data_IF_039211114129
#
_entry.id   IF_039211114129
#
_cell.length_a   1.000
_cell.length_b   1.000
_cell.length_c   1.000
_cell.angle_alpha   90.00
_cell.angle_beta   90.00
_cell.angle_gamma   90.00
#
_symmetry.space_group_name_H-M   'P 1'
#
loop_
_entity.id
_entity.type
_entity.pdbx_description
1 polymer ?
#
# COMPACT_ATOMS: atom_id res chain seq x y z
N UNK A 1 -51.69 -25.07 7.54
CA UNK A 1 -52.59 -24.56 8.35
C UNK A 1 -52.69 -25.16 9.63
N UNK A 2 -51.59 -24.17 10.75
CA UNK A 2 -51.20 -24.41 11.80
C UNK A 2 -49.84 -23.26 12.23
N UNK A 3 -50.39 -22.25 11.97
CA UNK A 3 -49.06 -21.34 12.82
C UNK A 3 -49.21 -21.17 13.96
N UNK A 4 -47.75 -20.78 14.51
CA UNK A 4 -47.45 -19.87 15.37
C UNK A 4 -48.16 -19.80 16.66
N UNK A 5 -48.17 -20.27 17.43
CA UNK A 5 -49.15 -20.03 19.21
C UNK A 5 -47.95 -19.85 20.12
N UNK A 6 -46.96 -19.97 20.43
CA UNK A 6 -45.85 -19.08 20.47
C UNK A 6 -45.46 -18.18 21.12
N UNK A 7 -46.22 -17.02 20.35
CA UNK A 7 -45.59 -15.41 20.57
C UNK A 7 -46.82 -15.16 21.36
N UNK A 8 -48.14 -16.00 21.58
CA UNK A 8 -49.36 -15.15 22.00
C UNK A 8 -49.50 -14.92 23.67
N UNK A 9 -48.91 -15.36 24.21
CA UNK A 9 -48.59 -15.44 25.48
C UNK A 9 -47.61 -15.08 26.38
N UNK A 10 -46.44 -13.87 25.92
CA UNK A 10 -45.87 -13.11 26.46
C UNK A 10 -46.76 -11.39 26.77
N UNK A 11 -47.98 -11.38 26.13
CA UNK A 11 -48.55 -10.40 26.28
C UNK A 11 -49.90 -9.93 26.90
N UNK A 12 -50.23 -10.58 27.73
CA UNK A 12 -51.62 -10.64 28.88
C UNK A 12 -51.55 -11.24 30.34
N UNK A 13 -50.86 -10.61 30.87
CA UNK A 13 -51.31 -10.61 32.27
C UNK A 13 -50.70 -9.69 32.97
N UNK A 14 -51.82 -8.52 33.18
CA UNK A 14 -51.16 -7.60 34.37
C UNK A 14 -50.96 -8.05 36.08
N UNK A 15 -49.87 -8.02 36.89
CA UNK A 15 -49.78 -8.22 37.85
C UNK A 15 -49.13 -9.49 38.75
N UNK A 16 -47.69 -9.38 38.54
CA UNK A 16 -46.96 -9.68 39.65
C UNK A 16 -45.58 -9.28 39.42
N UNK A 17 -44.79 -9.03 40.20
CA UNK A 17 -43.12 -9.02 40.03
C UNK A 17 -42.29 -10.53 39.95
N UNK A 18 -42.34 -10.53 38.17
CA UNK A 18 -40.67 -11.52 38.11
C UNK A 18 -40.13 -10.77 36.77
N UNK A 19 -38.95 -9.82 37.76
CA UNK A 19 -37.48 -9.34 36.81
C UNK A 19 -37.10 -10.47 35.94
N UNK A 20 -37.26 -11.13 34.72
CA UNK A 20 -36.04 -11.71 34.28
C UNK A 20 -35.10 -10.80 33.56
N UNK A 21 -33.86 -11.37 33.91
CA UNK A 21 -32.37 -10.23 32.79
C UNK A 21 -32.59 -10.45 31.74
N UNK A 22 -32.90 -9.06 30.95
CA UNK A 22 -32.68 -9.02 29.00
C UNK A 22 -31.17 -9.82 28.80
N UNK A 23 -30.58 -10.27 29.47
CA UNK A 23 -28.97 -10.96 29.46
C UNK A 23 -29.26 -12.54 28.48
N UNK A 24 -30.47 -13.08 29.03
CA UNK A 24 -30.02 -14.61 28.75
C UNK A 24 -31.24 -14.75 27.31
N UNK A 25 -31.66 -13.82 27.02
CA UNK A 25 -33.16 -13.66 26.23
C UNK A 25 -31.82 -13.19 24.47
N UNK A 26 -30.85 -12.50 25.20
CA UNK A 26 -29.90 -12.06 23.96
C UNK A 26 -28.83 -12.73 23.74
N UNK A 27 -28.82 -13.97 24.63
CA UNK A 27 -27.74 -14.91 24.43
C UNK A 27 -28.40 -16.25 23.75
N UNK A 28 -29.41 -16.45 23.68
CA UNK A 28 -30.10 -17.37 23.50
C UNK A 28 -30.81 -17.15 21.81
N UNK A 29 -31.16 -15.66 21.66
CA UNK A 29 -31.47 -15.34 20.51
C UNK A 29 -30.17 -15.09 19.06
N UNK A 30 -29.17 -14.91 19.91
CA UNK A 30 -27.49 -15.52 19.47
C UNK A 30 -27.82 -16.93 18.50
N UNK A 31 -28.04 -17.61 19.64
CA UNK A 31 -27.55 -19.34 19.33
C UNK A 31 -28.27 -19.36 18.09
N UNK A 32 -29.63 -18.98 17.78
CA UNK A 32 -30.41 -19.38 16.93
C UNK A 32 -30.31 -18.54 16.21
N UNK A 33 -30.25 -17.19 15.88
CA UNK A 33 -29.71 -16.71 14.41
C UNK A 33 -28.22 -16.37 13.55
N UNK A 34 -27.44 -17.39 14.46
CA UNK A 34 -26.08 -17.83 13.78
C UNK A 34 -25.67 -19.44 13.70
N UNK A 35 -27.19 -20.27 14.31
CA UNK A 35 -27.01 -21.82 14.01
C UNK A 35 -26.84 -21.92 12.22
N UNK A 36 -27.06 -21.16 11.46
CA UNK A 36 -26.86 -21.37 9.77
C UNK A 36 -26.17 -20.19 8.65
N UNK A 37 -25.46 -19.50 9.57
CA UNK A 37 -24.55 -18.83 8.99
C UNK A 37 -22.90 -19.67 8.90
N UNK A 38 -22.23 -20.06 7.90
CA UNK A 38 -20.83 -20.26 7.55
C UNK A 38 -20.46 -19.27 8.19
N UNK A 39 -19.67 -19.20 9.33
CA UNK A 39 -18.84 -18.71 9.63
C UNK A 39 -17.83 -18.67 8.61
N UNK A 40 -17.63 -18.43 7.60
CA UNK A 40 -16.38 -17.75 6.59
C UNK A 40 -15.15 -17.57 7.44
N UNK A 41 -14.52 -17.90 7.41
CA UNK A 41 -13.14 -18.04 8.28
C UNK A 41 -12.81 -17.16 6.96
N UNK A 42 -13.30 -15.87 7.02
CA UNK A 42 -12.48 -14.66 6.88
C UNK A 42 -10.66 -15.08 7.01
N UNK A 43 -9.99 -15.80 6.86
CA UNK A 43 -8.86 -15.63 6.58
C UNK A 43 -8.13 -14.19 5.95
N UNK A 44 -7.81 -13.03 6.39
CA UNK A 44 -7.39 -12.10 5.54
C UNK A 44 -6.71 -12.60 4.22
N UNK A 45 -6.73 -13.35 3.49
CA UNK A 45 -6.24 -13.84 2.74
C UNK A 45 -5.48 -13.07 1.60
N UNK A 46 -4.26 -12.41 1.98
CA UNK A 46 -3.19 -11.67 1.45
C UNK A 46 -3.35 -12.08 -0.53
N UNK A 47 -3.70 -10.97 -0.98
CA UNK A 47 -4.17 -11.08 -2.00
C UNK A 47 -2.87 -11.05 -2.85
N UNK A 48 -1.84 -10.87 -2.87
CA UNK A 48 -0.50 -10.54 -3.19
C UNK A 48 0.69 -10.86 -2.17
N UNK A 49 1.56 -11.26 -2.35
CA UNK A 49 3.01 -12.12 -1.72
C UNK A 49 3.56 -10.03 -1.61
N UNK A 50 4.23 -10.33 -3.19
CA UNK A 50 4.64 -9.11 -3.66
C UNK A 50 4.49 -8.09 -4.68
N UNK A 51 4.55 -6.79 -3.76
CA UNK A 51 4.05 -5.29 -4.67
C UNK A 51 5.22 -4.94 -5.28
N UNK A 52 5.26 -4.64 -6.37
CA UNK A 52 6.57 -4.33 -7.06
C UNK A 52 6.32 -2.80 -7.63
N UNK A 53 7.40 -2.13 -6.59
CA UNK A 53 6.82 -0.20 -7.29
C UNK A 53 8.27 0.47 -8.43
N UNK A 54 8.23 0.31 -9.61
CA UNK A 54 8.60 0.92 -10.02
C UNK A 54 8.84 1.85 -11.22
N UNK A 55 9.48 2.73 -11.61
CA UNK A 55 9.06 4.00 -12.93
C UNK A 55 8.68 3.00 -14.44
N UNK A 56 7.73 3.31 -14.88
CA UNK A 56 7.56 2.42 -15.70
C UNK A 56 8.22 3.22 -17.08
N UNK A 57 8.58 4.46 -17.16
CA UNK A 57 9.31 5.13 -18.21
C UNK A 57 10.90 4.93 -18.43
N UNK A 58 11.54 4.41 -16.73
CA UNK A 58 13.38 4.43 -16.91
C UNK A 58 13.40 2.81 -16.86
N UNK A 59 12.27 2.32 -16.52
CA UNK A 59 12.89 0.91 -16.47
C UNK A 59 13.08 0.16 -18.35
N UNK A 60 13.68 -0.19 -18.88
CA UNK A 60 13.24 -1.23 -20.65
C UNK A 60 12.37 -1.74 -20.07
N UNK A 61 11.39 -2.03 -20.94
CA UNK A 61 10.07 -3.56 -20.99
C UNK A 61 10.92 -4.75 -20.50
N UNK A 62 11.99 -4.45 -20.54
CA UNK A 62 12.87 -6.18 -20.08
C UNK A 62 13.18 -6.45 -18.59
N UNK A 63 13.97 -5.22 -18.00
CA UNK A 63 14.04 -6.01 -16.86
C UNK A 63 13.16 -6.16 -15.67
N UNK A 64 12.16 -5.10 -15.71
CA UNK A 64 10.52 -5.74 -14.65
C UNK A 64 10.14 -6.63 -15.40
N UNK A 65 9.89 -6.64 -16.44
CA UNK A 65 8.96 -7.46 -16.52
C UNK A 65 10.32 -8.86 -16.63
N UNK A 66 10.82 -8.99 -16.62
CA UNK A 66 11.66 -10.48 -16.21
C UNK A 66 11.66 -10.74 -15.12
N UNK A 67 11.75 -9.98 -13.91
CA UNK A 67 11.48 -9.56 -12.28
C UNK A 67 10.81 -10.33 -12.25
N UNK A 68 9.12 -9.43 -12.84
CA UNK A 68 7.71 -10.52 -12.62
C UNK A 68 7.72 -11.32 -13.26
N UNK A 69 8.09 -12.00 -14.39
CA UNK A 69 8.19 -13.29 -14.65
C UNK A 69 9.17 -13.74 -13.88
N UNK A 70 10.04 -13.79 -13.53
CA UNK A 70 11.21 -14.58 -12.78
C UNK A 70 10.12 -15.06 -11.68
N UNK A 71 9.66 -14.21 -10.56
CA UNK A 71 8.87 -14.06 -9.10
C UNK A 71 7.43 -15.14 -9.33
N UNK A 72 7.00 -14.83 -10.19
CA UNK A 72 5.80 -15.50 -11.03
C UNK A 72 6.25 -16.69 -11.21
N UNK A 73 7.80 -17.55 -11.88
CA UNK A 73 7.90 -18.57 -11.76
C UNK A 73 8.04 -19.00 -10.84
N UNK A 74 8.86 -18.56 -9.69
CA UNK A 74 8.60 -19.28 -8.61
C UNK A 74 7.75 -19.05 -7.57
N UNK A 75 6.64 -19.08 -8.20
CA UNK A 75 5.22 -19.55 -7.46
C UNK A 75 4.49 -18.35 -6.72
N UNK A 76 5.30 -16.91 -6.51
CA UNK A 76 5.11 -16.06 -6.33
C UNK A 76 3.54 -15.12 -6.46
N UNK A 77 2.76 -14.50 -6.10
CA UNK A 77 1.83 -13.77 -6.37
C UNK A 77 2.37 -12.24 -6.36
N UNK A 78 2.39 -11.71 -7.23
CA UNK A 78 2.76 -10.51 -7.90
C UNK A 78 2.10 -9.42 -7.91
N UNK A 79 1.59 -7.87 -7.52
CA UNK A 79 0.90 -7.47 -8.14
C UNK A 79 2.09 -6.27 -8.62
N UNK A 80 2.33 -5.90 -10.26
CA UNK A 80 3.12 -4.86 -10.67
C UNK A 80 1.92 -3.73 -10.96
N UNK A 81 2.57 -2.96 -10.22
CA UNK A 81 2.12 -1.58 -10.34
C UNK A 81 2.46 -0.72 -11.95
N UNK A 82 1.85 -0.62 -12.66
CA UNK A 82 2.53 -0.30 -14.04
C UNK A 82 2.03 1.14 -14.38
N UNK A 83 2.58 2.00 -13.69
CA UNK A 83 2.64 3.86 -13.82
C UNK A 83 2.04 3.70 -15.87
N UNK A 84 2.57 3.08 -16.31
CA UNK A 84 2.03 4.13 -17.97
C UNK A 84 0.51 3.94 -18.21
N UNK A 85 -0.03 2.88 -17.77
CA UNK A 85 -1.36 2.63 -17.98
C UNK A 85 -2.46 3.77 -17.24
N UNK A 86 -1.80 4.28 -16.47
CA UNK A 86 -2.74 5.35 -15.11
C UNK A 86 -2.43 6.95 -15.85
N UNK A 87 -3.82 7.67 -15.76
CA UNK A 87 -3.32 9.05 -15.96
C UNK A 87 -3.05 9.99 -14.66
N UNK A 88 -2.04 10.89 -13.94
CA UNK A 88 -2.11 11.84 -13.14
C UNK A 88 -1.52 11.40 -11.89
N UNK A 89 -1.31 12.12 -11.18
CA UNK A 89 -0.52 12.03 -9.22
C UNK A 89 -1.31 11.46 -8.65
N UNK A 90 -2.54 10.42 -9.03
CA UNK A 90 -3.61 9.93 -8.33
C UNK A 90 -3.40 8.62 -7.84
N UNK A 91 -3.27 8.37 -6.17
CA UNK A 91 -3.27 6.52 -6.48
C UNK A 91 -4.55 5.98 -6.12
N UNK A 92 -5.09 4.53 -6.83
CA UNK A 92 -6.15 4.61 -6.52
C UNK A 92 -6.58 3.66 -5.11
N UNK A 93 -7.75 3.74 -4.63
CA UNK A 93 -7.28 2.53 -3.49
C UNK A 93 -7.39 1.29 -3.43
N UNK A 94 -7.66 0.65 -4.68
CA UNK A 94 -7.10 -0.93 -5.03
C UNK A 94 -5.20 -0.62 -4.77
N UNK A 95 -4.60 0.53 -4.94
CA UNK A 95 -3.27 0.04 -6.04
C UNK A 95 -2.90 0.38 -4.10
N UNK A 96 -3.39 1.42 -2.58
CA UNK A 96 -3.14 1.45 -1.48
C UNK A 96 -3.44 0.28 -0.62
N UNK A 97 -4.48 -0.54 -1.07
CA UNK A 97 -4.39 -2.04 -0.25
C UNK A 97 -3.86 -3.25 -1.06
N UNK A 98 -3.15 -2.79 -2.31
CA UNK A 98 -2.64 -3.86 -2.60
C UNK A 98 -0.93 -3.82 -1.49
N UNK A 99 -0.65 -2.71 -1.47
CA UNK A 99 0.67 -2.82 -0.77
C UNK A 99 0.64 -2.75 0.89
N UNK A 100 -0.60 -2.57 1.38
CA UNK A 100 -1.13 -2.83 2.60
C UNK A 100 -1.43 -4.54 2.75
N UNK A 101 -1.85 -5.18 1.60
CA UNK A 101 -1.92 -6.38 1.82
C UNK A 101 -0.78 -7.58 1.22
N UNK A 102 0.70 -7.00 0.73
CA UNK A 102 1.60 -7.57 0.36
C UNK A 102 2.49 -7.96 1.51
N UNK A 103 3.25 -8.97 1.81
CA UNK A 103 3.89 -9.28 2.72
C UNK A 103 5.62 -8.29 2.32
N UNK A 104 5.94 -8.57 0.82
CA UNK A 104 7.13 -7.71 0.65
C UNK A 104 6.47 -6.73 -0.32
N UNK A 105 7.58 -5.59 -0.20
CA UNK A 105 7.52 -4.68 -1.59
C UNK A 105 8.84 -4.60 -2.58
N UNK A 106 8.98 -4.83 -3.40
CA UNK A 106 9.94 -4.73 -4.22
C UNK A 106 9.76 -3.42 -5.04
N UNK A 107 11.05 -2.50 -4.45
CA UNK A 107 10.99 -1.24 -5.08
C UNK A 107 12.09 -0.88 -5.85
N UNK A 108 12.23 -0.70 -6.68
CA UNK A 108 12.93 -0.36 -8.41
C UNK A 108 13.06 0.84 -8.12
N UNK A 109 14.66 1.62 -7.27
CA UNK A 109 14.98 3.03 -7.76
C UNK A 109 15.73 3.12 -9.15
N UNK A 110 15.22 4.02 -9.98
CA UNK A 110 15.86 4.56 -11.26
C UNK A 110 15.57 6.05 -11.83
N UNK A 111 16.23 6.20 -12.17
CA UNK A 111 17.52 7.57 -12.60
C UNK A 111 16.00 8.90 -12.32
N UNK A 112 14.81 8.60 -13.04
CA UNK A 112 13.59 9.40 -12.21
C UNK A 112 12.05 8.99 -11.38
N UNK A 113 12.36 7.68 -10.75
CA UNK A 113 11.54 7.36 -9.73
C UNK A 113 11.19 8.85 -9.40
N UNK A 114 12.02 9.63 -8.68
CA UNK A 114 11.82 10.57 -7.91
C UNK A 114 10.99 11.53 -8.55
N UNK A 115 11.05 11.39 -10.04
CA UNK A 115 10.19 12.63 -10.37
C UNK A 115 8.74 12.27 -10.42
N UNK A 116 8.60 11.43 -10.31
CA UNK A 116 7.06 10.93 -10.06
C UNK A 116 6.45 11.45 -8.81
N UNK A 117 5.24 11.86 -9.29
CA UNK A 117 4.39 12.25 -7.52
C UNK A 117 3.86 11.11 -7.28
N UNK A 118 3.43 10.04 -8.13
CA UNK A 118 3.03 8.35 -7.63
C UNK A 118 4.09 7.68 -7.41
N UNK A 119 5.21 7.46 -7.67
CA UNK A 119 6.22 6.64 -7.30
C UNK A 119 6.48 7.01 -6.13
N UNK A 120 6.56 8.26 -5.46
CA UNK A 120 6.95 9.17 -4.43
C UNK A 120 5.55 8.88 -3.44
N UNK A 121 4.24 9.14 -3.68
CA UNK A 121 3.34 8.65 -2.54
C UNK A 121 3.31 7.05 -2.27
N UNK A 122 3.48 6.69 -3.33
CA UNK A 122 3.84 4.89 -3.29
C UNK A 122 5.06 4.24 -2.37
N UNK A 123 5.65 5.22 -2.33
CA UNK A 123 7.30 4.98 -1.34
C UNK A 123 6.37 5.41 -0.23
N UNK A 124 6.00 6.33 0.58
CA UNK A 124 5.62 6.79 1.43
C UNK A 124 4.43 5.73 2.18
N UNK A 125 3.56 5.53 1.47
CA UNK A 125 2.50 4.52 1.56
C UNK A 125 4.13 2.61 2.27
N UNK A 126 4.24 2.70 1.31
CA UNK A 126 5.55 1.30 1.42
C UNK A 126 6.15 0.98 3.03
N UNK A 127 6.80 2.51 3.06
CA UNK A 127 7.35 2.78 4.41
C UNK A 127 6.56 3.53 5.69
N UNK A 128 5.62 3.40 5.13
CA UNK A 128 4.26 3.89 6.14
C UNK A 128 4.03 2.43 6.76
N UNK A 129 3.40 1.23 5.77
CA UNK A 129 3.42 -0.29 6.21
C UNK A 129 5.05 -0.91 6.97
N UNK A 130 5.94 -0.35 5.70
CA UNK A 130 6.96 -1.02 7.06
C UNK A 130 7.30 -0.63 8.10
N UNK A 131 7.07 -0.05 8.24
CA UNK A 131 7.21 0.67 10.25
C UNK A 131 5.86 0.31 10.53
N UNK A 132 4.71 -0.19 10.34
CA UNK A 132 3.61 -0.08 10.80
C UNK A 132 3.12 -1.91 11.45
N UNK A 133 2.85 -2.29 9.99
CA UNK A 133 2.61 -3.70 9.66
C UNK A 133 3.59 -5.01 9.74
N UNK A 134 4.92 -4.68 9.63
CA UNK A 134 6.02 -4.96 9.22
C UNK A 134 6.25 -5.32 7.55
N UNK A 135 5.63 -4.98 6.77
CA UNK A 135 6.05 -5.40 5.54
C UNK A 135 7.71 -5.06 5.46
N UNK A 136 8.02 -6.29 4.51
CA UNK A 136 9.67 -6.34 4.37
C UNK A 136 9.79 -5.55 3.01
N UNK A 137 10.75 -4.45 2.94
CA UNK A 137 11.05 -3.46 1.33
C UNK A 137 12.55 -4.25 1.38
N UNK A 138 12.78 -4.15 -0.07
CA UNK A 138 13.84 -4.84 -0.84
C UNK A 138 13.76 -3.96 -1.47
N UNK A 139 14.57 -2.93 -1.78
CA UNK A 139 15.39 -2.22 -2.52
C UNK A 139 16.09 -2.31 -3.59
N UNK A 140 15.94 -2.00 -4.43
CA UNK A 140 16.81 -2.12 -6.04
C UNK A 140 17.31 -1.14 -6.44
N UNK A 141 18.47 -0.72 -6.78
CA UNK A 141 18.68 0.38 -7.54
C UNK A 141 19.54 -0.18 -8.83
N UNK A 142 18.26 0.29 -9.83
CA UNK A 142 18.53 0.07 -11.14
C UNK A 142 19.43 1.63 -12.16
N UNK A 143 20.62 1.18 -12.24
CA UNK A 143 21.37 2.35 -13.02
C UNK A 143 21.18 3.70 -12.15
N UNK A 144 21.56 3.26 -11.02
CA UNK A 144 21.33 5.02 -10.29
C UNK A 144 22.52 4.00 -8.55
N UNK A 145 22.99 5.28 -8.06
CA UNK A 145 23.90 4.85 -7.07
C UNK A 145 23.19 5.00 -5.84
N UNK A 146 22.93 4.07 -4.57
CA UNK A 146 22.51 4.09 -3.42
C UNK A 146 22.48 5.13 -2.72
N UNK A 147 23.99 5.60 -2.59
CA UNK A 147 24.12 7.34 -1.79
C UNK A 147 23.35 8.45 -2.59
N UNK A 148 23.44 8.43 -3.97
CA UNK A 148 22.78 9.69 -4.90
C UNK A 148 21.01 9.34 -3.86
N UNK A 149 20.49 8.39 -4.19
CA UNK A 149 19.17 7.87 -3.34
C UNK A 149 19.16 8.39 -2.20
N UNK A 150 20.10 7.91 -1.27
CA UNK A 150 19.85 8.53 -0.25
C UNK A 150 20.29 9.55 0.47
N UNK A 151 20.96 10.57 -0.49
CA UNK A 151 21.15 12.05 -0.07
C UNK A 151 20.28 12.93 -1.26
N UNK A 152 19.89 12.47 -2.32
CA UNK A 152 18.60 13.02 -3.01
C UNK A 152 20.00 13.59 -3.90
N UNK A 153 20.93 13.81 -4.17
CA UNK A 153 21.85 14.06 -5.50
C UNK A 153 22.21 13.47 -6.72
N UNK A 154 23.07 13.88 -7.08
CA UNK A 154 23.50 13.72 -8.84
C UNK A 154 22.55 13.75 -9.31
N UNK A 155 21.98 12.97 -10.62
CA UNK A 155 21.24 12.58 -11.46
C UNK A 155 19.88 12.25 -11.09
N UNK A 156 19.50 11.27 -9.55
CA UNK A 156 18.86 10.77 -9.24
C UNK A 156 18.07 12.11 -8.54
N UNK A 157 19.01 13.17 -8.03
CA UNK A 157 18.94 14.37 -7.31
C UNK A 157 17.99 15.36 -8.31
N UNK A 158 18.42 15.26 -9.50
CA UNK A 158 17.86 16.55 -10.73
C UNK A 158 16.36 15.81 -10.82
N UNK A 159 16.30 14.47 -10.83
CA UNK A 159 14.56 13.99 -11.09
C UNK A 159 14.03 14.52 -9.64
N UNK A 160 14.55 14.27 -8.74
CA UNK A 160 13.76 14.82 -7.40
C UNK A 160 12.88 16.36 -6.94
N UNK A 161 14.32 16.94 -7.53
CA UNK A 161 14.12 18.40 -7.48
C UNK A 161 12.96 19.11 -8.30
N UNK A 162 12.79 18.40 -9.36
CA UNK A 162 11.39 18.93 -10.58
C UNK A 162 10.49 18.31 -9.87
N UNK A 163 10.44 17.53 -8.78
CA UNK A 163 9.15 16.63 -8.59
C UNK A 163 8.75 17.80 -7.35
N UNK A 164 9.99 18.55 -6.74
CA UNK A 164 9.24 20.03 -6.03
C UNK A 164 9.04 21.03 -6.46
N UNK A 165 9.92 21.32 -7.87
CA UNK A 165 9.25 22.57 -8.29
C UNK A 165 7.95 22.56 -9.13
N UNK A 166 7.57 21.07 -9.25
CA UNK A 166 6.10 21.02 -9.91
C UNK A 166 4.92 21.25 -8.95
N UNK A 167 5.18 20.84 -7.06
CA UNK A 167 4.94 21.09 -6.31
C UNK A 167 4.45 22.06 -5.91
N UNK A 168 5.72 22.75 -5.67
CA UNK A 168 5.78 24.35 -5.48
C UNK A 168 5.03 24.94 -6.54
N UNK A 169 5.12 25.25 -7.85
CA UNK A 169 4.09 25.75 -8.64
C UNK A 169 2.83 25.40 -9.03
N UNK A 170 1.86 24.07 -8.40
CA UNK A 170 0.60 24.16 -8.32
C UNK A 170 0.14 24.54 -7.12
N UNK A 171 1.47 24.43 -6.12
CA UNK A 171 0.59 25.59 -4.77
C UNK A 171 0.37 26.68 -4.93
N UNK A 172 1.38 27.59 -5.84
CA UNK A 172 1.79 28.74 -5.45
C UNK A 172 0.92 29.06 -6.54
N UNK A 173 -0.13 28.28 -7.96
CA UNK A 173 -1.29 29.06 -8.72
C UNK A 173 -2.26 28.40 -8.08
N UNK A 174 -2.64 27.63 -6.91
CA UNK A 174 -3.57 27.22 -6.30
C UNK A 174 -4.14 28.69 -5.25
N UNK A 175 -2.95 28.95 -4.57
CA UNK A 175 -3.06 30.59 -3.97
C UNK A 175 -3.27 31.67 -4.64
N UNK A 176 -2.65 31.78 -5.91
CA UNK A 176 -3.21 32.67 -6.74
C UNK A 176 -4.91 33.14 -7.14
N UNK A 177 -5.21 31.66 -7.62
CA UNK A 177 -6.37 31.28 -7.30
C UNK A 177 -7.31 31.88 -6.65
N UNK A 178 -7.13 31.25 -5.26
CA UNK A 178 -7.50 31.87 -4.23
C UNK A 178 -7.75 33.63 -3.77
N UNK A 179 -6.92 33.82 -4.30
CA UNK A 179 -6.36 35.25 -3.84
C UNK A 179 -7.89 36.30 -4.86
N UNK A 180 -8.06 35.46 -6.17
CA UNK A 180 -8.58 36.23 -6.78
C UNK A 180 -9.75 35.74 -6.91
N UNK A 181 -10.68 34.69 -6.14
CA UNK A 181 -12.16 34.36 -5.92
C UNK A 181 -12.36 33.99 -7.05
N UNK A 182 -11.42 33.13 -7.51
CA UNK A 182 -11.68 32.08 -9.04
C UNK A 182 -12.28 30.69 -8.72
N UNK A 183 -11.79 30.13 -7.50
CA UNK A 183 -12.44 29.03 -7.39
C UNK A 183 -12.85 29.28 -5.90
N UNK A 184 -14.10 28.67 -5.41
CA UNK A 184 -14.49 28.67 -3.93
C UNK A 184 -14.33 28.14 -3.05
N UNK A 185 -14.08 29.23 -2.16
CA UNK A 185 -13.43 28.63 -0.53
C UNK A 185 -13.84 27.24 -0.31
N UNK A 186 -14.87 26.29 -0.47
CA UNK A 186 -15.49 25.02 -0.30
C UNK A 186 -14.47 24.16 -1.69
N UNK A 187 -14.62 24.43 -2.73
CA UNK A 187 -13.97 23.41 -3.60
C UNK A 187 -12.00 23.78 -3.16
N UNK A 188 -11.87 24.65 -2.78
CA UNK A 188 -10.54 25.13 -1.92
C UNK A 188 -10.28 23.81 -0.89
N UNK A 189 -11.46 24.43 0.02
CA UNK A 189 -11.80 23.60 1.11
C UNK A 189 -11.21 22.21 0.80
N UNK A 190 -12.39 21.19 0.05
CA UNK A 190 -12.20 20.07 -0.69
C UNK A 190 -10.52 19.47 -1.18
N UNK A 191 -10.20 20.56 -1.82
CA UNK A 191 -8.99 20.61 -2.83
C UNK A 191 -7.47 20.49 -2.08
N UNK A 192 -7.91 21.42 -0.44
CA UNK A 192 -6.68 21.68 0.61
C UNK A 192 -6.60 20.18 1.47
N UNK A 193 -7.91 19.59 1.62
CA UNK A 193 -7.78 18.36 2.41
C UNK A 193 -6.69 17.16 1.63
N UNK A 194 -6.56 17.66 0.23
CA UNK A 194 -5.74 16.52 -0.45
C UNK A 194 -4.04 17.17 -0.75
N UNK A 195 -4.15 18.22 0.61
CA UNK A 195 -2.80 18.43 1.08
C UNK A 195 -1.52 18.15 0.09
N UNK A 196 -1.13 19.95 0.67
CA UNK A 196 0.49 20.28 0.17
C UNK A 196 0.75 21.34 1.14
N UNK A 197 1.82 20.88 2.11
CA UNK A 197 2.46 21.11 2.84
C UNK A 197 4.06 21.10 2.86
N UNK A 198 4.54 21.87 3.38
CA UNK A 198 6.41 21.90 3.35
C UNK A 198 6.52 20.68 3.99
N UNK A 199 5.48 20.44 5.11
CA UNK A 199 5.80 18.92 5.70
C UNK A 199 5.95 17.43 4.73
N UNK A 200 5.49 17.69 3.47
CA UNK A 200 5.50 16.73 2.81
C UNK A 200 7.12 16.44 2.28
N UNK A 201 7.09 17.74 1.88
CA UNK A 201 8.90 17.61 0.99
C UNK A 201 9.90 17.08 1.64
N UNK A 202 9.69 17.48 3.30
CA UNK A 202 10.42 17.29 4.39
C UNK A 202 9.96 15.15 4.66
N UNK A 203 8.74 15.24 4.34
CA UNK A 203 8.60 13.47 4.54
C UNK A 203 8.97 12.44 3.42
N UNK A 204 9.49 13.27 2.21
CA UNK A 204 9.79 12.67 0.92
C UNK A 204 11.15 12.54 1.22
N UNK A 205 11.87 13.06 1.51
CA UNK A 205 13.59 13.10 1.64
C UNK A 205 13.95 11.90 3.25
N UNK A 206 12.87 12.42 3.79
CA UNK A 206 13.11 11.13 5.13
C UNK A 206 12.66 10.07 4.16
N UNK A 207 11.80 9.75 3.58
CA UNK A 207 11.23 8.68 2.76
C UNK A 207 12.64 8.07 2.13
N UNK A 208 13.38 8.38 1.20
CA UNK A 208 14.06 7.95 0.51
C UNK A 208 14.88 7.64 1.09
N UNK A 209 15.57 8.32 2.16
CA UNK A 209 16.51 8.32 3.00
C UNK A 209 16.60 7.08 4.02
N UNK A 210 15.24 6.67 4.40
CA UNK A 210 14.95 5.02 4.97
C UNK A 210 14.98 4.44 4.01
N UNK A 211 14.16 4.50 3.36
CA UNK A 211 14.27 3.28 1.86
C UNK A 211 15.52 2.75 1.71
N UNK A 212 16.58 4.09 1.14
CA UNK A 212 17.76 3.71 0.29
C UNK A 212 18.82 3.47 1.75
N UNK A 213 18.42 3.24 3.12
CA UNK A 213 19.19 2.74 4.00
C UNK A 213 18.91 1.32 4.49
N UNK A 214 18.01 0.50 3.77
CA UNK A 214 17.82 -0.66 3.86
C UNK A 214 18.85 -1.45 2.37
N UNK A 215 19.06 -2.60 3.11
CA UNK A 215 20.47 -3.31 2.50
C UNK A 215 19.59 -3.79 1.12
N UNK A 216 19.84 -3.55 0.16
CA UNK A 216 19.16 -4.00 -1.39
C UNK A 216 20.47 -4.16 -2.58
N UNK A 217 19.51 -4.79 -3.89
CA UNK A 217 20.26 -5.16 -4.72
C UNK A 217 21.31 -3.70 -5.81
N UNK A 218 22.16 -3.97 -6.11
CA UNK A 218 22.75 -3.06 -7.15
C UNK A 218 22.43 -3.48 -8.51
N UNK A 219 22.12 -2.82 -9.40
CA UNK A 219 22.38 -3.22 -11.03
C UNK A 219 23.17 -2.12 -12.03
N UNK A 220 24.16 -2.40 -12.13
CA UNK A 220 25.01 -0.80 -12.63
C UNK A 220 25.09 -1.11 -14.32
N UNK A 221 24.44 -2.40 -14.65
CA UNK A 221 24.24 -2.36 -16.18
C UNK A 221 23.68 -3.26 -16.36
N UNK A 222 23.00 -3.16 -17.65
CA UNK A 222 22.38 -4.48 -18.40
C UNK A 222 23.03 -5.48 -18.90
N UNK A 223 24.48 -6.00 -18.58
CA UNK A 223 24.91 -7.23 -18.50
C UNK A 223 24.64 -8.32 -16.77
N UNK A 224 24.51 -7.79 -16.17
CA UNK A 224 24.34 -8.47 -15.21
C UNK A 224 22.52 -9.07 -14.62
N UNK A 225 21.64 -8.30 -15.63
CA UNK A 225 20.50 -8.33 -15.18
C UNK A 225 19.62 -9.68 -14.34
N UNK A 226 20.59 -10.86 -15.28
CA UNK A 226 19.93 -11.98 -15.30
C UNK A 226 20.48 -12.17 -13.77
N UNK A 227 21.81 -12.65 -13.29
CA UNK A 227 22.23 -12.70 -12.14
C UNK A 227 21.88 -11.99 -11.29
N UNK A 228 21.50 -10.99 -11.62
CA UNK A 228 20.63 -10.02 -10.12
C UNK A 228 19.39 -10.53 -9.81
N UNK A 229 18.54 -10.49 -11.37
CA UNK A 229 16.99 -11.27 -10.93
C UNK A 229 17.08 -12.34 -9.85
N UNK A 230 18.01 -13.78 -10.30
CA UNK A 230 17.76 -14.36 -9.93
C UNK A 230 18.49 -14.62 -8.29
N UNK A 231 19.19 -13.63 -8.00
CA UNK A 231 19.57 -12.87 -6.37
C UNK A 231 18.45 -12.14 -5.74
N UNK A 232 17.97 -11.78 -6.36
CA UNK A 232 16.42 -10.81 -5.79
C UNK A 232 15.35 -11.77 -6.02
N UNK A 233 14.99 -12.85 -6.89
CA UNK A 233 14.17 -14.27 -6.50
C UNK A 233 14.39 -14.58 -5.03
N UNK A 234 15.74 -15.14 -5.42
CA UNK A 234 16.06 -15.91 -4.23
C UNK A 234 16.06 -15.55 -2.76
N UNK A 235 16.35 -13.96 -3.08
CA UNK A 235 16.05 -13.34 -1.13
C UNK A 235 14.94 -12.90 -1.29
N UNK A 236 14.12 -12.60 -2.20
CA UNK A 236 12.46 -12.57 -1.63
C UNK A 236 11.95 -14.03 -1.30
N UNK A 237 11.93 -14.65 -2.27
CA UNK A 237 11.35 -16.37 -1.29
C UNK A 237 11.82 -16.46 -0.24
N UNK A 238 13.09 -16.15 0.10
CA UNK A 238 13.29 -16.67 1.47
C UNK A 238 12.76 -15.68 2.43
N UNK A 239 12.63 -14.17 1.95
CA UNK A 239 11.60 -13.67 3.43
C UNK A 239 10.15 -14.09 3.15
N UNK A 240 9.68 -14.53 2.10
CA UNK A 240 8.47 -14.81 2.53
C UNK A 240 8.48 -16.29 3.54
N UNK A 241 9.28 -17.33 3.16
CA UNK A 241 9.14 -18.80 4.17
C UNK A 241 9.78 -18.17 5.27
N UNK A 242 10.41 -17.48 5.60
CA UNK A 242 10.32 -16.71 7.25
C UNK A 242 9.23 -15.81 7.79
N UNK A 243 8.72 -15.33 6.86
CA UNK A 243 7.08 -14.63 7.19
C UNK A 243 6.22 -15.60 7.63
N UNK A 244 6.33 -16.53 6.73
CA UNK A 244 5.35 -18.00 7.28
C UNK A 244 5.54 -18.49 8.14
N UNK A 245 7.46 -18.98 8.54
CA UNK A 245 7.27 -19.70 9.61
C UNK A 245 7.38 -18.77 10.83
N UNK A 246 7.04 -17.73 10.77
CA UNK A 246 6.46 -16.80 12.06
C UNK A 246 5.03 -16.70 11.97
N UNK A 247 4.00 -17.07 11.45
CA UNK A 247 2.71 -16.97 11.14
C UNK A 247 1.77 -18.72 11.71
N UNK A 248 2.86 -19.43 12.23
CA UNK A 248 2.66 -20.90 12.95
C UNK A 248 1.30 -20.61 13.19
N UNK A 249 0.05 -21.35 12.83
CA UNK A 249 -1.39 -20.81 13.44
C UNK A 249 -1.19 -21.21 14.87
N UNK A 250 -1.73 -20.68 15.52
CA UNK A 250 -2.39 -20.73 16.92
C UNK A 250 -3.62 -22.14 16.79
N UNK A 251 -3.45 -23.09 17.09
CA UNK A 251 -4.64 -24.12 17.41
C UNK A 251 -5.53 -23.56 18.43
#
# INVERSE_FOLDING_TARGET
LGGNNFLHLLMSSSSSSFFIPNFEIGEALCRLLYRELPLENTTNKRMYEVFLSFRGEDTPASFVSHLHTSLRNAGIIVFKDDESLRRGDEISESLLRAIEQSECSVVVFSRNYAESGRCMKELEKIMECHRTTGLVVVPVFYDVNPWEVRHQTGEFGKGFEKLEKRILTECALRAWYRQFGIISAEELGKLWRLGIKEADEVRMRETLREAASIAGHVVPNFRNERKTIKNIVENVTHLLDKTELLIAQWE
#
